data_IF_255857823168
#
_entry.id   IF_255857823168
#
_cell.length_a   1.000
_cell.length_b   1.000
_cell.length_c   1.000
_cell.angle_alpha   90.00
_cell.angle_beta   90.00
_cell.angle_gamma   90.00
#
_symmetry.space_group_name_H-M   'P 1'
#
loop_
_entity.id
_entity.type
_entity.pdbx_description
1 polymer ?
#
# COMPACT_ATOMS: atom_id res chain seq x y z
N UNK A 1 -8.50 -28.45 32.87
CA UNK A 1 -7.33 -27.96 33.26
C UNK A 1 -6.46 -27.69 32.20
N UNK A 2 -5.38 -28.38 31.79
CA UNK A 2 -4.66 -28.58 30.54
C UNK A 2 -5.03 -27.95 29.01
N UNK A 3 -6.44 -28.58 29.04
CA UNK A 3 -6.86 -28.39 27.25
C UNK A 3 -7.33 -26.62 27.63
N UNK A 4 -7.70 -26.41 28.93
CA UNK A 4 -7.79 -24.52 28.82
C UNK A 4 -6.91 -23.61 28.82
N UNK A 5 -5.74 -23.96 28.93
CA UNK A 5 -4.19 -23.52 29.37
C UNK A 5 -3.54 -23.49 27.82
N UNK A 6 -4.19 -24.86 27.01
CA UNK A 6 -3.57 -25.16 25.43
C UNK A 6 -3.76 -23.63 24.71
N UNK A 7 -5.59 -23.51 25.33
CA UNK A 7 -6.79 -23.22 24.48
C UNK A 7 -6.08 -20.95 24.68
N UNK A 8 -5.62 -21.04 25.92
CA UNK A 8 -5.25 -19.84 26.53
C UNK A 8 -3.67 -19.16 25.63
N UNK A 9 -2.68 -20.07 25.43
CA UNK A 9 -1.76 -20.32 25.00
C UNK A 9 -1.82 -19.81 23.49
N UNK A 10 -2.54 -20.22 22.97
CA UNK A 10 -3.05 -20.75 21.41
C UNK A 10 -3.98 -18.92 20.93
N UNK A 11 -4.57 -18.37 22.00
CA UNK A 11 -5.08 -17.71 21.59
C UNK A 11 -4.21 -16.07 22.04
N UNK A 12 -2.91 -16.13 22.94
CA UNK A 12 -2.18 -15.65 23.03
C UNK A 12 -1.35 -15.31 21.77
N UNK A 13 -0.93 -16.33 21.36
CA UNK A 13 0.32 -16.52 20.04
C UNK A 13 -0.08 -15.86 18.86
N UNK A 14 -1.58 -15.96 18.66
CA UNK A 14 -2.38 -16.06 17.33
C UNK A 14 -2.51 -14.25 17.54
N UNK A 15 -2.85 -13.42 18.81
CA UNK A 15 -3.12 -12.05 18.95
C UNK A 15 -1.63 -11.68 18.74
N UNK A 16 -0.80 -12.03 19.27
CA UNK A 16 1.04 -11.58 19.05
C UNK A 16 1.32 -11.82 17.59
N UNK A 17 1.01 -12.52 17.30
CA UNK A 17 1.27 -12.94 15.59
C UNK A 17 0.28 -11.53 14.63
N UNK A 18 -1.01 -11.57 14.92
CA UNK A 18 -1.80 -10.74 14.31
C UNK A 18 -1.20 -8.83 14.49
N UNK A 19 -0.53 -8.88 15.77
CA UNK A 19 -0.11 -7.65 16.44
C UNK A 19 1.29 -7.08 15.22
N UNK A 20 2.00 -8.37 15.34
CA UNK A 20 3.34 -8.03 14.96
C UNK A 20 2.97 -7.84 12.82
N UNK A 21 1.92 -8.69 12.78
CA UNK A 21 1.31 -8.51 11.25
C UNK A 21 1.01 -6.85 11.04
N UNK A 22 -0.03 -6.75 11.79
CA UNK A 22 -0.49 -5.26 11.68
C UNK A 22 0.67 -4.13 12.06
N UNK A 23 1.84 -4.36 12.93
CA UNK A 23 3.04 -2.99 12.78
C UNK A 23 3.32 -3.15 11.53
N UNK A 24 3.81 -4.76 10.83
CA UNK A 24 5.01 -4.42 9.72
C UNK A 24 4.66 -4.41 8.17
N UNK A 25 3.32 -5.62 8.54
CA UNK A 25 2.63 -5.49 6.79
C UNK A 25 1.59 -4.82 6.22
N UNK A 26 1.03 -3.92 7.06
CA UNK A 26 -0.06 -3.36 6.82
C UNK A 26 0.06 -1.90 6.09
N UNK A 27 -0.50 -1.89 4.66
CA UNK A 27 -0.04 -0.60 3.84
C UNK A 27 -0.90 0.48 4.27
N UNK A 28 -1.68 0.49 5.28
CA UNK A 28 -2.48 1.67 5.78
C UNK A 28 -1.22 2.34 6.64
N UNK A 29 -0.38 1.66 7.10
CA UNK A 29 0.75 2.05 8.24
C UNK A 29 2.33 2.55 7.07
N UNK A 30 2.30 2.66 5.93
CA UNK A 30 3.49 2.89 5.06
C UNK A 30 3.91 4.21 5.50
N UNK A 31 5.57 4.94 5.19
CA UNK A 31 6.33 5.89 5.82
C UNK A 31 5.40 7.25 4.60
N UNK A 32 5.44 8.43 5.51
CA UNK A 32 5.02 9.58 4.82
C UNK A 32 6.07 9.65 3.50
N UNK A 33 5.95 10.11 2.71
CA UNK A 33 6.55 10.88 1.40
C UNK A 33 6.56 12.00 0.75
N UNK A 34 7.30 12.05 -0.10
CA UNK A 34 7.54 13.53 -1.35
C UNK A 34 6.68 13.18 -1.94
N UNK A 35 5.48 13.94 -2.32
CA UNK A 35 4.42 14.17 -3.56
C UNK A 35 5.37 14.66 -4.60
N UNK A 36 5.76 13.07 -5.78
CA UNK A 36 6.40 13.28 -6.89
C UNK A 36 5.52 13.47 -8.16
N UNK A 37 4.56 12.28 -7.81
CA UNK A 37 3.82 12.30 -9.39
C UNK A 37 2.66 12.39 -8.84
N UNK A 38 1.38 12.75 -10.00
CA UNK A 38 -0.15 12.78 -9.87
C UNK A 38 -0.54 12.15 -11.09
N UNK A 39 -1.55 11.31 -11.23
CA UNK A 39 -2.58 10.95 -12.72
C UNK A 39 -3.46 10.56 -12.36
N UNK A 40 -4.71 11.84 -12.93
CA UNK A 40 -6.36 11.57 -13.12
C UNK A 40 -6.60 10.30 -14.04
N UNK A 41 -7.49 9.50 -13.69
CA UNK A 41 -8.22 8.39 -14.38
C UNK A 41 -9.22 9.38 -15.61
N UNK A 42 -9.39 8.89 -16.89
CA UNK A 42 -9.94 9.21 -17.72
C UNK A 42 -11.67 9.67 -17.14
N UNK A 43 -12.18 8.89 -16.25
CA UNK A 43 -13.42 9.46 -16.08
C UNK A 43 -13.37 10.11 -14.73
N UNK A 44 -12.35 10.86 -14.52
CA UNK A 44 -11.92 11.57 -13.28
C UNK A 44 -12.45 10.93 -12.07
N UNK A 45 -12.98 9.71 -11.77
CA UNK A 45 -13.48 9.04 -10.67
C UNK A 45 -11.86 8.96 -9.77
N UNK A 46 -10.51 8.82 -9.70
CA UNK A 46 -9.70 8.26 -9.54
C UNK A 46 -8.78 9.02 -9.47
N UNK A 47 -7.73 9.31 -8.52
CA UNK A 47 -6.01 9.96 -8.79
C UNK A 47 -5.58 9.14 -8.11
N UNK A 48 -4.18 8.62 -9.11
CA UNK A 48 -3.08 7.96 -7.85
C UNK A 48 -2.07 9.19 -7.58
N UNK A 49 -1.89 8.95 -6.36
CA UNK A 49 -0.79 10.29 -6.51
C UNK A 49 0.73 9.17 -5.51
N UNK A 50 1.79 9.11 -6.28
CA UNK A 50 2.70 8.74 -6.15
C UNK A 50 3.46 9.75 -5.32
N UNK A 51 4.01 9.13 -4.09
CA UNK A 51 5.45 9.67 -2.86
C UNK A 51 6.63 8.86 -2.94
N UNK A 52 7.31 9.41 -2.81
CA UNK A 52 9.52 8.98 -2.51
C UNK A 52 8.51 8.91 -1.41
N UNK A 53 9.57 7.90 -0.39
CA UNK A 53 9.71 7.52 0.43
C UNK A 53 11.09 7.41 0.89
N UNK A 54 11.63 8.10 1.77
CA UNK A 54 13.39 8.29 2.40
C UNK A 54 12.94 7.36 3.85
N UNK A 55 13.53 6.27 4.24
CA UNK A 55 14.03 5.46 5.04
C UNK A 55 15.29 5.96 6.20
N UNK A 56 15.85 6.65 5.37
CA UNK A 56 17.04 7.23 6.28
C UNK A 56 18.41 6.53 5.35
N UNK A 57 19.54 7.08 5.95
CA UNK A 57 20.96 7.34 5.19
C UNK A 57 21.39 6.06 5.24
N UNK A 58 20.52 4.52 5.48
CA UNK A 58 20.99 3.09 5.30
C UNK A 58 20.27 2.45 4.62
N UNK A 59 19.16 2.58 4.17
CA UNK A 59 17.49 2.51 3.52
C UNK A 59 17.57 3.26 1.82
N UNK A 60 17.26 2.26 0.87
CA UNK A 60 16.98 2.89 -0.10
C UNK A 60 15.73 2.85 -0.17
N UNK A 61 15.56 4.36 -1.08
CA UNK A 61 14.23 4.89 -1.28
C UNK A 61 13.13 3.66 -1.58
N UNK A 62 11.56 4.11 -1.75
CA UNK A 62 10.40 3.46 -1.92
C UNK A 62 9.54 4.24 -2.19
N UNK A 63 8.63 3.77 -3.54
CA UNK A 63 6.97 4.80 -3.87
C UNK A 63 6.33 4.30 -3.53
N UNK A 64 5.56 4.69 -2.64
CA UNK A 64 3.90 4.53 -2.67
C UNK A 64 3.13 5.16 -3.07
N UNK A 65 2.28 4.19 -3.67
CA UNK A 65 0.87 4.86 -4.43
C UNK A 65 -0.20 5.03 -3.79
N UNK A 66 -0.94 5.92 -3.95
CA UNK A 66 -1.97 6.30 -3.11
C UNK A 66 -2.99 6.68 -4.24
N UNK A 67 -4.57 5.56 -4.02
CA UNK A 67 -5.64 6.26 -4.71
C UNK A 67 -6.52 7.23 -4.22
N UNK A 68 -6.73 8.44 -4.44
CA UNK A 68 -8.24 8.83 -4.10
C UNK A 68 -9.15 9.05 -5.19
N UNK A 69 -10.03 9.09 -4.04
CA UNK A 69 -11.85 8.61 -4.56
C UNK A 69 -12.22 10.48 -4.93
N UNK A 70 -12.02 10.69 -6.15
CA UNK A 70 -12.77 11.95 -6.13
C UNK A 70 -13.98 12.54 -6.32
N UNK A 71 -14.80 11.76 -6.58
CA UNK A 71 -16.37 10.94 -6.80
C UNK A 71 -16.93 10.69 -5.47
N UNK A 72 -16.23 10.14 -4.47
CA UNK A 72 -16.90 9.40 -3.38
C UNK A 72 -15.91 9.84 -2.32
N UNK A 73 -16.82 10.07 -1.37
CA UNK A 73 -16.94 10.37 0.29
C UNK A 73 -15.98 8.96 0.94
N UNK A 74 -14.91 9.07 0.77
CA UNK A 74 -14.25 7.56 0.78
C UNK A 74 -13.03 8.15 1.27
N UNK A 75 -11.85 7.36 2.29
CA UNK A 75 -10.34 7.68 2.74
C UNK A 75 -10.09 7.37 1.37
N UNK A 76 -8.26 7.73 1.22
CA UNK A 76 -7.32 7.58 0.43
C UNK A 76 -6.63 5.92 0.79
N UNK A 77 -6.46 5.38 0.21
CA UNK A 77 -5.86 4.13 0.03
C UNK A 77 -4.56 3.60 -0.50
N UNK A 78 -3.74 3.02 0.07
CA UNK A 78 -2.28 3.13 -0.52
C UNK A 78 -2.65 1.61 -1.90
N UNK A 79 -2.26 1.56 -2.49
CA UNK A 79 -2.82 0.45 -3.83
C UNK A 79 -1.28 -0.06 -3.86
N UNK A 80 0.21 0.77 -4.08
CA UNK A 80 1.36 0.41 -4.79
C UNK A 80 2.60 0.70 -3.28
N UNK A 81 3.33 -0.36 -3.51
CA UNK A 81 4.50 -0.25 -2.57
C UNK A 81 5.31 -1.05 -3.01
N UNK A 82 6.64 -0.82 -3.29
CA UNK A 82 7.86 -0.73 -3.99
C UNK A 82 8.92 -0.49 -3.31
N UNK A 83 9.96 -1.20 -2.97
CA UNK A 83 11.56 -0.72 -2.58
C UNK A 83 12.51 -0.94 -4.21
N UNK A 84 13.75 0.12 -3.55
CA UNK A 84 14.41 0.58 -4.58
C UNK A 84 14.18 1.20 -5.44
N UNK A 85 13.41 2.14 -5.35
CA UNK A 85 12.81 2.85 -6.70
C UNK A 85 12.08 4.38 -6.24
N UNK A 86 12.76 5.06 -7.05
CA UNK A 86 13.04 6.50 -7.05
C UNK A 86 12.08 7.51 -7.93
N UNK A 87 11.57 7.07 -8.57
CA UNK A 87 11.15 7.80 -9.50
C UNK A 87 9.70 7.01 -10.03
N UNK A 88 8.69 7.77 -10.44
CA UNK A 88 7.12 7.27 -10.79
C UNK A 88 6.38 7.45 -12.11
N UNK A 89 6.23 6.60 -12.63
CA UNK A 89 5.18 6.76 -13.86
C UNK A 89 4.11 5.77 -13.54
N UNK A 90 3.10 7.09 -13.97
CA UNK A 90 1.87 6.67 -13.65
C UNK A 90 1.06 6.98 -14.63
N UNK A 91 0.73 5.10 -15.94
CA UNK A 91 -0.21 5.40 -16.94
C UNK A 91 -1.39 5.27 -16.62
N UNK A 92 -2.92 5.40 -17.09
CA UNK A 92 -4.28 5.02 -16.98
C UNK A 92 -4.36 4.28 -18.27
N UNK A 93 -4.65 3.00 -18.63
CA UNK A 93 -4.86 2.22 -19.44
C UNK A 93 -6.79 2.26 -19.62
N UNK A 94 -7.30 2.50 -18.71
CA UNK A 94 -8.46 2.81 -19.01
C UNK A 94 -8.98 3.07 -17.84
N UNK A 95 -10.71 3.53 -17.28
CA UNK A 95 -11.32 4.45 -16.34
C UNK A 95 -10.59 3.62 -14.93
N UNK A 96 -10.12 2.43 -14.85
CA UNK A 96 -10.44 1.76 -13.30
C UNK A 96 -9.09 0.61 -13.51
N UNK A 97 -7.87 0.47 -14.31
CA UNK A 97 -6.79 0.22 -14.67
C UNK A 97 -5.42 0.91 -14.97
N UNK A 98 -4.23 0.85 -13.76
CA UNK A 98 -3.50 1.46 -13.91
C UNK A 98 -2.35 0.95 -13.75
N UNK A 99 -1.21 1.48 -14.51
CA UNK A 99 -0.02 0.95 -14.64
C UNK A 99 0.80 2.28 -13.83
N UNK A 100 1.49 1.42 -12.59
CA UNK A 100 2.50 2.23 -11.96
C UNK A 100 3.93 1.89 -12.10
N UNK A 101 4.95 2.07 -12.78
CA UNK A 101 6.31 1.83 -12.90
C UNK A 101 6.13 0.04 -13.50
N UNK A 102 5.29 0.37 -14.32
CA UNK A 102 5.07 -1.28 -15.45
C UNK A 102 4.48 -2.56 -14.42
N UNK A 103 4.35 -2.10 -13.27
CA UNK A 103 2.87 -2.88 -12.42
C UNK A 103 1.36 -2.44 -12.72
N UNK A 104 0.60 -3.53 -13.55
CA UNK A 104 -0.52 -2.70 -13.71
C UNK A 104 -1.56 -3.39 -12.22
N UNK A 105 -2.30 -2.60 -12.01
CA UNK A 105 -3.62 -2.66 -10.98
C UNK A 105 -4.74 -2.44 -11.69
N UNK A 106 -5.60 -3.33 -11.00
CA UNK A 106 -7.40 -3.11 -10.89
C UNK A 106 -8.18 -2.37 -9.90
N UNK A 107 -7.81 -1.40 -10.04
CA UNK A 107 -8.55 -0.27 -9.10
C UNK A 107 -9.81 0.02 -8.63
N UNK A 108 -10.87 -0.13 -6.81
CA UNK A 108 -9.94 -0.11 -6.40
C UNK A 108 -9.11 -1.15 -5.35
N UNK A 109 -9.12 -2.25 -6.18
CA UNK A 109 -9.49 -3.66 -5.53
C UNK A 109 -7.60 -4.14 -5.22
N UNK A 110 -7.47 -3.91 -6.14
CA UNK A 110 -5.86 -4.54 -6.16
C UNK A 110 -5.22 -3.41 -6.34
N UNK A 111 -3.78 -4.34 -5.47
CA UNK A 111 -2.64 -3.50 -4.72
C UNK A 111 -1.69 -4.61 -4.82
N UNK A 112 -0.17 -3.84 -4.85
CA UNK A 112 1.34 -4.59 -5.36
C UNK A 112 1.81 -3.71 -3.78
N UNK A 113 2.90 -5.06 -2.98
CA UNK A 113 2.95 -4.76 -2.14
C UNK A 113 4.67 -6.20 -2.32
N UNK A 114 5.85 -5.41 -2.46
CA UNK A 114 6.85 -6.22 -2.76
C UNK A 114 7.41 -6.88 -1.75
N UNK A 115 6.56 -7.13 -0.24
CA UNK A 115 6.99 -7.50 0.93
C UNK A 115 5.93 -9.10 0.60
N UNK A 116 5.34 -9.27 -0.41
CA UNK A 116 4.71 -10.20 -0.37
C UNK A 116 4.57 -10.91 -2.07
N UNK A 117 5.67 -10.56 -2.80
CA UNK A 117 5.88 -11.09 -3.83
C UNK A 117 7.31 -11.61 -3.82
#
# INVERSE_FOLDING_TARGET
MKKKLIITVIVVITVLAYGVYWSFFDLARLPIGELISEKISPDGVYTVKAYLTNGGATVAYAIRGELNFNTANRKPKNIYWNYREEDATIEWMDENTVIINGIELDVPNEKFDFRRE
#
